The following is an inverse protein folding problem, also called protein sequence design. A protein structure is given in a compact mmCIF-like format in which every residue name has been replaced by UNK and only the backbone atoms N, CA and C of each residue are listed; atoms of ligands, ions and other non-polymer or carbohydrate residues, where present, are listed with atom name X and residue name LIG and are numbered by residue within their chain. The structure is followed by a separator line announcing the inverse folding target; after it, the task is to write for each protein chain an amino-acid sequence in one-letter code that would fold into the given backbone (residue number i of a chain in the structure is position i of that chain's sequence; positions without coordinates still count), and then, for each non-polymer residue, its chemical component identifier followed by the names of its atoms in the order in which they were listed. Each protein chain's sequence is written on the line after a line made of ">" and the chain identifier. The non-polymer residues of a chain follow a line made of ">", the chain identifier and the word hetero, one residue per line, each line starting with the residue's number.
data_IF_538030785638
#
_entry.id   IF_538030785638
#
_cell.length_a   1.000
_cell.length_b   1.000
_cell.length_c   1.000
_cell.angle_alpha   90.00
_cell.angle_beta   90.00
_cell.angle_gamma   90.00
#
_symmetry.space_group_name_H-M   'P 1'
#
loop_
_entity.id
_entity.type
_entity.pdbx_description
1 polymer ?
#
# COMPACT_ATOMS: atom_id res chain seq x y z
N UNK A 1 27.27 15.11 61.87
CA UNK A 1 26.03 15.08 60.87
C UNK A 1 26.36 15.21 59.10
N UNK A 2 27.44 14.76 58.68
CA UNK A 2 27.82 15.40 57.19
C UNK A 2 28.17 13.86 56.35
N UNK A 3 27.83 12.55 56.64
CA UNK A 3 28.21 11.77 55.40
C UNK A 3 26.78 11.21 54.94
N UNK A 4 25.68 11.05 55.84
CA UNK A 4 24.17 11.32 55.18
C UNK A 4 23.62 12.16 54.17
N UNK A 5 24.00 13.23 54.33
CA UNK A 5 23.62 14.16 52.89
C UNK A 5 24.41 13.93 51.67
N UNK A 6 25.87 13.68 52.13
CA UNK A 6 26.78 13.06 50.84
C UNK A 6 26.60 11.82 50.35
N UNK A 7 25.79 11.26 50.68
CA UNK A 7 25.57 9.53 50.65
C UNK A 7 24.08 9.64 49.17
N UNK A 8 23.69 10.97 50.19
CA UNK A 8 22.31 10.76 49.02
C UNK A 8 22.25 11.72 47.88
N UNK A 9 23.57 13.11 47.66
CA UNK A 9 23.61 13.44 46.70
C UNK A 9 24.31 12.72 45.99
N UNK A 10 25.32 11.81 46.59
CA UNK A 10 25.89 10.50 44.96
C UNK A 10 24.65 9.88 44.35
N UNK A 11 23.94 9.27 45.28
CA UNK A 11 22.73 8.54 44.89
C UNK A 11 21.70 8.96 43.94
N UNK A 12 21.65 10.63 44.15
CA UNK A 12 21.09 11.69 43.10
C UNK A 12 21.59 11.94 42.03
N UNK A 13 22.69 11.99 42.10
CA UNK A 13 24.19 11.85 40.63
C UNK A 13 23.89 10.56 40.06
N UNK A 14 24.08 9.64 40.48
CA UNK A 14 23.98 8.10 39.61
C UNK A 14 22.67 7.59 39.27
N UNK A 15 21.21 8.06 39.97
CA UNK A 15 20.01 8.18 39.01
C UNK A 15 19.97 8.93 38.39
N UNK A 16 20.50 10.96 37.76
CA UNK A 16 20.33 11.58 37.04
C UNK A 16 21.65 10.72 35.58
N UNK A 17 22.97 10.33 36.16
CA UNK A 17 23.58 9.55 34.90
C UNK A 17 22.73 8.23 34.30
N UNK A 18 21.71 7.77 35.07
CA UNK A 18 21.70 6.77 34.62
C UNK A 18 20.43 7.06 33.50
N UNK A 19 19.53 7.92 34.05
CA UNK A 19 18.62 8.58 32.76
C UNK A 19 19.47 9.07 31.50
N UNK A 20 20.72 8.99 31.54
CA UNK A 20 20.77 9.96 30.65
C UNK A 20 21.26 8.73 29.35
N UNK A 21 21.59 7.45 30.21
CA UNK A 21 22.62 6.57 29.28
C UNK A 21 21.32 5.91 28.43
N UNK A 22 20.12 5.63 28.95
CA UNK A 22 18.84 5.20 28.17
C UNK A 22 18.32 5.78 27.32
N UNK A 23 19.45 7.10 26.15
CA UNK A 23 18.43 7.41 25.44
C UNK A 23 19.46 6.66 24.27
N UNK A 24 19.49 5.29 24.32
CA UNK A 24 19.86 4.60 23.22
C UNK A 24 18.79 4.54 21.83
N UNK A 25 19.25 5.20 20.71
CA UNK A 25 18.05 5.41 19.75
C UNK A 25 17.80 4.16 19.12
N UNK A 26 16.32 3.93 19.08
CA UNK A 26 15.75 2.66 19.54
C UNK A 26 15.98 2.05 17.99
N UNK A 27 16.33 1.02 17.90
CA UNK A 27 17.03 0.25 16.73
C UNK A 27 15.69 -0.55 15.70
N UNK A 28 14.53 -0.43 16.92
CA UNK A 28 13.61 -1.35 16.01
C UNK A 28 12.89 0.08 14.42
N UNK A 29 12.83 -0.89 13.30
CA UNK A 29 12.09 -0.37 12.64
C UNK A 29 10.71 -0.98 12.68
N UNK A 30 10.26 0.27 12.77
CA UNK A 30 8.37 0.17 13.10
C UNK A 30 7.68 -0.67 12.32
N UNK A 31 6.89 -1.75 12.34
CA UNK A 31 6.24 -3.10 11.45
C UNK A 31 5.45 -1.86 10.16
N UNK A 32 5.66 -2.99 9.43
CA UNK A 32 5.23 -2.31 7.67
C UNK A 32 3.57 -1.79 7.49
N UNK A 33 2.84 -2.32 9.14
CA UNK A 33 1.56 -2.35 8.74
C UNK A 33 0.67 -3.05 7.34
N UNK A 34 1.92 -3.66 6.73
CA UNK A 34 0.60 -4.06 5.55
C UNK A 34 -0.08 -5.42 5.20
N UNK A 35 -1.14 -5.34 5.04
CA UNK A 35 -2.36 -6.31 5.05
C UNK A 35 -2.69 -6.35 3.46
N UNK A 36 -2.08 -7.61 3.05
CA UNK A 36 -3.08 -7.98 2.08
C UNK A 36 -4.50 -7.51 1.37
N UNK A 37 -5.27 -7.16 0.92
CA UNK A 37 -6.35 -6.89 0.61
C UNK A 37 -6.97 -7.84 -0.20
N UNK A 38 -7.61 -8.89 0.47
CA UNK A 38 -8.66 -9.69 0.13
C UNK A 38 -9.75 -9.23 -1.06
N UNK A 39 -9.91 -9.14 -2.09
CA UNK A 39 -10.79 -9.17 -3.25
C UNK A 39 -12.45 -9.97 -2.96
N UNK A 40 -13.27 -9.02 -2.92
CA UNK A 40 -14.55 -9.76 -2.98
C UNK A 40 -15.27 -9.99 -4.07
N UNK A 41 -16.22 -10.95 -3.99
CA UNK A 41 -17.14 -11.03 -5.63
C UNK A 41 -17.74 -9.79 -5.37
N UNK A 42 -18.06 -9.26 -7.04
CA UNK A 42 -19.35 -8.41 -7.02
C UNK A 42 -20.39 -9.24 -8.30
N UNK A 43 -21.06 -8.40 -8.57
CA UNK A 43 -22.02 -8.89 -9.73
C UNK A 43 -21.80 -7.80 -11.27
N UNK A 44 -21.88 -8.08 -12.32
CA UNK A 44 -22.43 -7.51 -13.65
C UNK A 44 -23.34 -7.89 -13.84
N UNK A 45 -24.05 -6.67 -14.40
CA UNK A 45 -25.37 -6.62 -15.22
C UNK A 45 -25.13 -6.09 -15.93
N UNK A 46 -25.23 -6.71 -17.12
CA UNK A 46 -25.44 -6.14 -18.70
C UNK A 46 -26.61 -6.02 -18.92
N UNK A 47 -27.34 -4.76 -19.72
CA UNK A 47 -28.51 -5.04 -20.78
C UNK A 47 -28.74 -6.07 -22.07
N UNK A 48 -29.59 -6.76 -21.49
CA UNK A 48 -29.81 -8.20 -22.56
C UNK A 48 -29.99 -7.49 -24.37
N UNK A 49 -29.71 -6.08 -24.24
CA UNK A 49 -30.00 -5.56 -25.57
C UNK A 49 -30.41 -3.82 -25.51
N UNK A 50 -29.72 -3.35 -26.82
CA UNK A 50 -29.77 -1.84 -26.62
C UNK A 50 -30.21 -1.32 -28.36
N UNK A 51 -30.69 -0.65 -28.42
CA UNK A 51 -30.72 -0.27 -29.87
C UNK A 51 -29.68 0.72 -30.22
N UNK A 52 -29.42 0.84 -31.89
CA UNK A 52 -28.17 1.29 -32.48
C UNK A 52 -28.21 2.97 -31.90
N UNK A 53 -28.68 3.49 -31.49
CA UNK A 53 -29.21 4.92 -30.77
C UNK A 53 -28.82 4.67 -29.65
N UNK A 54 -28.75 3.87 -28.59
CA UNK A 54 -28.99 3.48 -27.45
C UNK A 54 -27.31 3.33 -26.76
N UNK A 55 -26.71 3.90 -25.86
CA UNK A 55 -25.51 3.29 -25.28
C UNK A 55 -25.47 2.47 -23.99
N UNK A 56 -24.78 1.24 -24.49
CA UNK A 56 -24.89 -0.17 -23.80
C UNK A 56 -24.28 0.36 -22.44
N UNK A 57 -24.88 0.30 -21.01
CA UNK A 57 -24.65 0.38 -19.75
C UNK A 57 -24.84 -1.22 -19.06
N UNK A 58 -23.71 -0.61 -18.03
CA UNK A 58 -23.42 -2.24 -17.47
C UNK A 58 -23.39 -1.65 -15.57
N UNK A 59 -23.98 -2.39 -15.32
CA UNK A 59 -24.78 -2.26 -13.57
C UNK A 59 -23.49 -2.94 -12.74
N UNK A 60 -22.54 -2.56 -11.57
CA UNK A 60 -21.97 -2.88 -11.28
C UNK A 60 -22.32 -2.82 -9.59
N UNK A 61 -22.81 -4.47 -9.34
CA UNK A 61 -23.53 -4.23 -8.05
C UNK A 61 -21.66 -5.01 -6.71
N UNK A 62 -21.23 -4.06 -5.68
CA UNK A 62 -20.44 -4.07 -5.15
C UNK A 62 -21.47 -4.29 -3.98
N UNK A 63 -20.90 -5.26 -2.85
CA UNK A 63 -20.89 -5.07 -1.40
C UNK A 63 -20.74 -4.26 -0.57
N UNK A 64 -22.00 -3.57 -0.38
CA UNK A 64 -21.60 -2.16 -0.26
C UNK A 64 -22.19 -1.64 1.02
N UNK A 65 -22.79 -2.62 2.13
CA UNK A 65 -23.55 -2.03 3.49
C UNK A 65 -22.98 -2.55 4.87
N UNK A 66 -22.09 -3.68 4.48
CA UNK A 66 -21.23 -4.50 5.99
C UNK A 66 -19.84 -4.08 5.62
N UNK A 67 -19.29 -5.10 6.90
CA UNK A 67 -17.68 -4.62 7.40
C UNK A 67 -16.97 -5.09 5.93
N UNK A 68 -17.47 -5.81 4.79
CA UNK A 68 -16.83 -5.68 3.32
C UNK A 68 -16.29 -4.78 3.08
N UNK A 69 -16.96 -3.42 3.40
CA UNK A 69 -16.71 -1.98 2.44
C UNK A 69 -15.28 -1.44 3.16
N UNK A 70 -15.55 -1.67 4.32
CA UNK A 70 -14.10 -1.33 5.03
C UNK A 70 -12.88 -1.81 4.81
N UNK A 71 -12.80 -3.08 4.58
CA UNK A 71 -11.47 -3.98 4.12
C UNK A 71 -11.39 -4.02 2.53
N UNK A 72 -12.23 -3.41 1.80
CA UNK A 72 -11.94 -3.26 0.57
C UNK A 72 -11.86 -1.86 -0.24
N UNK A 73 -12.24 -0.70 0.98
CA UNK A 73 -11.45 0.46 0.62
C UNK A 73 -9.97 1.20 0.31
N UNK A 74 -9.16 0.01 1.17
CA UNK A 74 -7.93 0.56 0.61
C UNK A 74 -7.44 0.14 -0.54
N UNK A 75 -8.21 -0.96 -1.15
CA UNK A 75 -8.29 -0.87 -2.69
C UNK A 75 -8.93 -0.11 -3.25
N UNK A 76 -9.33 0.58 -2.91
CA UNK A 76 -9.77 1.97 -3.84
C UNK A 76 -11.19 1.63 -4.92
N UNK A 77 -11.45 0.58 -5.53
CA UNK A 77 -12.82 -0.10 -6.57
C UNK A 77 -12.39 -1.43 -6.87
N UNK A 78 -12.88 -1.34 -8.29
CA UNK A 78 -12.66 -2.43 -9.22
C UNK A 78 -12.19 -2.16 -9.94
N UNK A 79 -11.21 -3.06 -10.62
CA UNK A 79 -10.17 -3.13 -12.13
C UNK A 79 -11.25 -3.57 -13.04
N UNK A 80 -11.38 -2.74 -14.30
CA UNK A 80 -11.92 -2.94 -15.29
C UNK A 80 -11.05 -3.06 -16.20
N UNK A 81 -10.90 -3.60 -17.31
CA UNK A 81 -10.83 -4.15 -18.59
C UNK A 81 -12.45 -4.29 -19.87
N UNK A 82 -11.55 -3.31 -21.12
CA UNK A 82 -11.96 -3.56 -22.01
C UNK A 82 -11.60 -4.86 -23.31
N UNK A 83 -12.24 -5.22 -23.44
CA UNK A 83 -11.49 -5.99 -25.02
C UNK A 83 -12.45 -6.16 -26.28
N UNK A 84 -11.83 -6.33 -27.11
CA UNK A 84 -12.86 -5.81 -28.60
C UNK A 84 -12.55 -7.50 -28.53
N UNK A 85 -13.41 -8.00 -28.98
CA UNK A 85 -13.61 -9.53 -29.93
C UNK A 85 -13.49 -9.03 -31.62
N UNK A 86 -12.22 -9.38 -32.37
CA UNK A 86 -12.48 -9.10 -33.84
C UNK A 86 -13.39 -9.97 -34.34
N UNK A 87 -13.37 -11.43 -33.97
CA UNK A 87 -14.24 -12.64 -34.32
C UNK A 87 -15.16 -13.07 -33.34
N UNK A 88 -15.87 -12.27 -33.22
CA UNK A 88 -17.13 -13.18 -32.49
C UNK A 88 -17.46 -14.24 -32.47
N UNK A 89 -17.80 -15.35 -34.07
CA UNK A 89 -17.98 -16.26 -33.83
C UNK A 89 -17.29 -17.83 -33.37
N UNK A 90 -15.70 -17.22 -33.43
CA UNK A 90 -15.00 -18.51 -33.07
C UNK A 90 -14.80 -17.94 -31.42
N UNK A 91 -14.89 -16.88 -30.94
CA UNK A 91 -14.84 -16.82 -29.51
C UNK A 91 -15.98 -17.09 -29.12
N UNK A 92 -17.01 -17.27 -29.26
CA UNK A 92 -18.71 -18.33 -28.42
C UNK A 92 -18.11 -19.46 -29.26
N UNK A 93 -17.72 -20.03 -30.22
CA UNK A 93 -17.70 -21.40 -29.96
C UNK A 93 -16.78 -22.03 -29.06
N UNK A 94 -15.70 -21.20 -28.89
CA UNK A 94 -14.77 -21.76 -27.83
C UNK A 94 -15.46 -21.98 -25.86
N UNK A 95 -16.80 -21.17 -25.92
CA UNK A 95 -17.17 -20.89 -24.77
C UNK A 95 -17.86 -22.12 -24.52
N UNK A 96 -17.88 -23.16 -23.53
CA UNK A 96 -18.58 -23.85 -23.33
C UNK A 96 -19.72 -23.71 -22.58
N UNK A 97 -20.02 -22.71 -22.26
CA UNK A 97 -21.81 -22.09 -21.54
C UNK A 97 -21.70 -20.59 -22.73
N UNK A 98 -22.81 -20.25 -23.21
CA UNK A 98 -23.33 -19.23 -24.40
C UNK A 98 -23.93 -18.28 -22.99
N UNK A 99 -24.68 -19.00 -22.13
CA UNK A 99 -25.60 -18.34 -20.73
C UNK A 99 -24.71 -17.77 -19.98
N UNK A 100 -23.25 -17.90 -19.94
CA UNK A 100 -21.99 -17.37 -18.99
C UNK A 100 -20.67 -17.33 -19.97
N UNK A 101 -20.44 -16.46 -20.23
CA UNK A 101 -19.05 -16.10 -20.47
C UNK A 101 -17.90 -16.49 -19.26
N UNK A 102 -17.52 -17.65 -19.71
CA UNK A 102 -15.82 -18.39 -18.76
C UNK A 102 -14.97 -17.36 -19.30
N UNK A 103 -14.31 -16.67 -19.18
CA UNK A 103 -12.81 -16.22 -18.83
C UNK A 103 -12.04 -16.76 -17.66
N UNK A 104 -11.32 -17.34 -17.72
CA UNK A 104 -10.48 -17.68 -16.61
C UNK A 104 -9.33 -16.85 -16.05
N UNK A 105 -9.50 -15.69 -15.37
CA UNK A 105 -8.95 -14.87 -15.28
C UNK A 105 -7.33 -15.50 -14.61
N UNK A 106 -6.34 -15.34 -14.87
CA UNK A 106 -4.65 -15.71 -14.44
C UNK A 106 -4.42 -14.19 -13.29
N UNK A 107 -4.53 -15.10 -12.17
CA UNK A 107 -4.15 -14.40 -10.85
C UNK A 107 -2.11 -14.23 -10.98
N UNK A 108 -2.02 -13.25 -10.86
CA UNK A 108 -0.54 -12.52 -10.63
C UNK A 108 -0.26 -12.40 -9.33
N UNK A 109 -1.33 -11.52 -8.52
CA UNK A 109 -1.17 -11.24 -7.08
C UNK A 109 -0.37 -9.55 -7.30
N UNK A 110 -0.11 -9.25 -6.34
CA UNK A 110 0.13 -8.33 -6.07
C UNK A 110 1.20 -7.24 -6.83
N UNK A 111 2.35 -8.38 -7.42
CA UNK A 111 4.12 -8.46 -7.65
C UNK A 111 4.81 -8.13 -6.50
N UNK A 112 6.26 -7.50 -6.92
CA UNK A 112 6.97 -7.51 -5.75
C UNK A 112 7.43 -5.50 -5.58
N UNK A 113 6.94 -4.81 -6.73
CA UNK A 113 7.07 -3.50 -6.26
C UNK A 113 6.57 -2.77 -4.52
N UNK A 114 5.82 -3.22 -4.07
CA UNK A 114 5.37 -2.52 -2.44
C UNK A 114 6.70 -4.01 -1.94
N UNK A 115 6.62 -5.01 -1.81
CA UNK A 115 8.29 -5.46 -1.44
C UNK A 115 9.33 -4.78 -1.38
N UNK A 116 9.80 -4.21 -2.63
CA UNK A 116 10.67 -3.73 -2.69
C UNK A 116 11.09 -2.29 -2.23
N UNK A 117 9.48 -1.47 -2.25
CA UNK A 117 9.33 -0.21 -1.73
C UNK A 117 9.68 -0.30 -0.07
N UNK A 118 9.05 -0.88 0.37
CA UNK A 118 9.45 -1.81 1.56
C UNK A 118 10.77 -1.68 2.54
N UNK A 119 11.76 -2.79 1.35
CA UNK A 119 12.58 -3.11 1.67
C UNK A 119 13.95 -2.17 1.14
N UNK A 120 13.40 -1.31 0.69
CA UNK A 120 14.39 0.11 0.44
C UNK A 120 14.31 0.97 1.51
N UNK A 121 12.78 1.37 1.55
CA UNK A 121 12.65 2.39 2.90
C UNK A 121 13.18 1.40 4.41
N UNK A 122 13.22 0.59 4.57
CA UNK A 122 13.74 0.06 5.49
C UNK A 122 15.54 0.02 5.93
N UNK A 123 15.41 -0.60 4.59
CA UNK A 123 17.26 -0.46 4.31
C UNK A 123 17.94 1.05 5.06
N UNK A 124 16.70 2.40 4.52
CA UNK A 124 17.19 3.60 4.22
C UNK A 124 17.18 3.59 5.58
N UNK A 125 15.70 3.51 6.50
CA UNK A 125 16.28 4.36 7.82
C UNK A 125 17.15 3.35 8.53
N UNK A 126 17.73 2.15 8.50
CA UNK A 126 18.57 1.52 9.34
C UNK A 126 19.87 1.86 9.35
N UNK A 127 20.06 2.02 7.46
CA UNK A 127 21.55 2.83 7.70
C UNK A 127 21.53 4.04 7.89
N UNK A 128 20.65 5.01 7.95
CA UNK A 128 20.74 6.12 8.37
C UNK A 128 20.72 6.04 9.95
N UNK A 129 19.95 5.32 10.88
CA UNK A 129 20.36 5.75 11.96
C UNK A 129 21.73 4.78 12.63
N UNK A 130 22.26 4.08 11.50
CA UNK A 130 23.67 3.13 11.95
C UNK A 130 24.65 5.01 11.80
N UNK A 131 24.09 5.91 10.85
CA UNK A 131 25.15 7.39 11.04
C UNK A 131 24.94 7.99 11.96
N UNK A 132 23.56 7.95 12.12
CA UNK A 132 23.18 8.64 13.52
C UNK A 132 24.08 8.06 14.99
N UNK A 133 24.31 6.91 14.86
CA UNK A 133 25.48 7.00 15.79
C UNK A 133 26.45 7.12 15.76
N UNK A 134 26.98 6.73 14.15
CA UNK A 134 28.68 6.96 13.65
C UNK A 134 29.01 7.83 14.11
N UNK A 135 28.43 9.43 14.11
CA UNK A 135 28.36 10.62 14.26
C UNK A 135 28.14 11.65 15.25
N UNK A 136 29.22 12.11 16.22
CA UNK A 136 28.63 12.88 17.57
C UNK A 136 27.60 13.99 16.46
N UNK A 137 26.66 14.48 17.95
CA UNK A 137 25.21 15.64 17.57
C UNK A 137 26.38 16.62 16.91
N UNK A 138 27.43 17.03 17.70
CA UNK A 138 28.04 18.58 17.36
C UNK A 138 28.43 18.52 15.64
N UNK A 139 28.54 16.99 15.14
CA UNK A 139 29.37 16.55 13.73
C UNK A 139 27.90 16.77 13.17
N UNK A 140 26.56 16.40 13.37
CA UNK A 140 25.38 16.19 13.18
C UNK A 140 24.94 17.84 12.79
N UNK A 141 25.18 18.45 13.69
CA UNK A 141 24.29 19.86 14.47
C UNK A 141 25.41 20.85 12.82
N UNK A 142 26.67 20.67 12.63
CA UNK A 142 26.82 21.65 11.65
C UNK A 142 27.02 21.00 10.44
N UNK A 143 26.76 19.79 10.16
CA UNK A 143 26.31 19.29 8.70
C UNK A 143 24.91 20.13 8.50
N UNK A 144 24.28 19.86 9.63
CA UNK A 144 22.78 20.15 9.25
C UNK A 144 22.66 21.46 9.05
N UNK A 145 23.20 22.29 9.48
CA UNK A 145 23.53 23.97 9.62
C UNK A 145 24.06 24.32 8.06
N UNK A 146 24.80 23.77 7.20
CA UNK A 146 25.37 23.78 6.24
C UNK A 146 24.72 23.48 4.91
N UNK A 147 24.06 21.89 5.54
CA UNK A 147 23.14 21.60 4.19
C UNK A 147 22.52 21.05 4.85
N UNK A 148 21.02 22.36 5.30
CA UNK A 148 19.68 21.72 5.59
C UNK A 148 18.57 20.73 5.03
N UNK A 149 18.83 20.36 3.75
CA UNK A 149 18.04 18.78 3.24
C UNK A 149 18.51 17.79 3.43
N UNK A 150 19.72 17.48 4.55
CA UNK A 150 19.96 16.25 5.32
C UNK A 150 19.67 16.27 6.63
N UNK A 151 18.74 17.37 6.85
CA UNK A 151 17.73 17.60 8.13
C UNK A 151 16.75 16.03 8.03
N UNK A 152 16.75 15.57 8.98
CA UNK A 152 15.70 14.25 9.19
C UNK A 152 14.61 14.90 9.43
N UNK A 153 13.34 15.29 8.95
CA UNK A 153 11.96 15.63 8.66
C UNK A 153 11.33 14.61 9.34
N UNK A 154 10.01 14.64 9.43
CA UNK A 154 8.91 13.18 10.16
C UNK A 154 8.84 12.35 8.95
N UNK A 155 9.58 11.97 7.83
CA UNK A 155 9.84 10.88 6.66
C UNK A 155 9.80 10.29 7.26
N UNK A 156 11.15 10.15 8.44
CA UNK A 156 11.30 8.61 8.95
C UNK A 156 10.63 7.87 9.59
N UNK A 157 9.29 8.48 10.04
CA UNK A 157 8.43 8.01 11.40
C UNK A 157 7.52 7.42 10.36
N UNK A 158 7.16 8.01 9.27
CA UNK A 158 5.61 7.98 8.27
C UNK A 158 6.10 6.28 7.76
N UNK A 159 4.75 5.53 7.39
CA UNK A 159 4.97 4.09 7.26
C UNK A 159 5.50 4.05 5.38
N UNK A 160 5.50 3.43 5.11
CA UNK A 160 5.85 2.96 3.70
C UNK A 160 4.09 3.10 2.68
N UNK A 161 4.53 3.89 1.70
CA UNK A 161 3.20 3.80 0.99
C UNK A 161 2.70 2.55 0.24
N UNK A 162 1.90 2.04 0.16
CA UNK A 162 1.70 0.80 -0.99
C UNK A 162 0.60 1.34 -1.77
N UNK A 163 1.00 0.78 -3.04
CA UNK A 163 0.07 0.96 -3.91
C UNK A 163 -0.62 -0.21 -4.28
N UNK A 164 -2.28 -0.48 -4.87
CA UNK A 164 -2.63 -1.07 -4.95
C UNK A 164 -2.95 -1.73 -6.73
N UNK A 165 -1.99 -2.48 -6.71
CA UNK A 165 -1.73 -2.95 -8.50
C UNK A 165 -2.44 -4.13 -8.89
N UNK A 166 -2.96 -3.53 -10.27
CA UNK A 166 -4.06 -4.51 -10.84
C UNK A 166 -3.33 -6.12 -10.77
N UNK A 167 -4.60 -7.20 -9.98
CA UNK A 167 -3.28 -8.32 -9.45
C UNK A 167 -3.76 -9.50 -10.37
N UNK A 168 -4.67 -9.78 -11.47
CA UNK A 168 -4.37 -9.88 -12.70
C UNK A 168 -4.28 -9.94 -14.06
N UNK A 169 -3.77 -10.68 -14.62
CA UNK A 169 -3.26 -10.42 -15.85
C UNK A 169 -3.94 -10.08 -16.70
N UNK A 170 -3.62 -9.52 -18.18
CA UNK A 170 -4.25 -9.86 -19.50
C UNK A 170 -4.61 -10.69 -20.03
N UNK A 171 -6.05 -11.22 -20.50
CA UNK A 171 -6.31 -11.98 -21.16
C UNK A 171 -5.68 -12.43 -22.46
N UNK A 172 -4.68 -13.49 -22.60
CA UNK A 172 -3.92 -13.60 -24.08
C UNK A 172 -4.81 -13.78 -25.26
N UNK A 173 -4.14 -13.07 -26.28
CA UNK A 173 -4.45 -12.73 -27.51
C UNK A 173 -5.64 -12.16 -27.93
N UNK A 174 -6.13 -11.35 -26.79
CA UNK A 174 -7.60 -10.31 -26.68
C UNK A 174 -7.13 -8.92 -26.97
N UNK A 175 -7.45 -8.17 -27.69
CA UNK A 175 -6.66 -6.55 -27.82
C UNK A 175 -7.61 -5.67 -26.92
N UNK A 176 -6.79 -5.11 -26.09
CA UNK A 176 -7.63 -4.37 -24.64
C UNK A 176 -7.81 -2.88 -25.22
N UNK A 177 -8.98 -2.53 -25.54
CA UNK A 177 -9.50 -1.08 -25.71
C UNK A 177 -9.48 0.08 -25.01
N UNK A 178 -9.60 -0.45 -23.61
CA UNK A 178 -9.38 0.46 -22.05
C UNK A 178 -9.45 -0.50 -20.58
N UNK A 179 -8.09 0.41 -19.71
CA UNK A 179 -8.01 -0.09 -18.68
C UNK A 179 -8.56 1.10 -17.47
N UNK A 180 -8.92 0.45 -16.80
CA UNK A 180 -8.98 1.56 -15.86
C UNK A 180 -9.67 1.41 -14.38
N UNK A 181 -9.61 1.89 -13.13
CA UNK A 181 -9.83 1.68 -11.76
C UNK A 181 -11.45 1.97 -11.40
N UNK A 182 -12.55 1.47 -11.04
CA UNK A 182 -13.42 2.06 -11.30
C UNK A 182 -13.91 2.48 -9.79
N UNK A 183 -14.13 3.97 -9.35
CA UNK A 183 -13.74 4.13 -7.90
C UNK A 183 -15.57 3.52 -6.84
N UNK A 184 -15.49 2.82 -6.42
CA UNK A 184 -16.83 2.11 -5.87
C UNK A 184 -17.39 3.05 -5.10
N UNK A 185 -16.78 3.88 -4.17
CA UNK A 185 -16.43 4.65 -3.08
C UNK A 185 -16.99 5.91 -3.40
N UNK A 186 -16.96 6.29 -4.40
CA UNK A 186 -17.02 7.66 -5.33
C UNK A 186 -17.89 7.94 -6.46
N UNK A 187 -18.32 6.58 -6.98
CA UNK A 187 -18.73 6.97 -8.15
C UNK A 187 -20.15 7.04 -7.72
N UNK A 188 -20.75 8.15 -8.14
CA UNK A 188 -22.49 8.02 -8.80
C UNK A 188 -23.04 7.61 -9.33
N UNK A 189 -24.25 6.91 -8.56
CA UNK A 189 -25.14 6.20 -9.43
C UNK A 189 -25.34 6.67 -11.07
#
# INVERSE_FOLDING_TARGET
>A
MTGARMLRFLSLMLVLVLSISAANAEDSVPASGYAPVTGESFFLLADSSFASDEQAMVRLEAPGRDYRRFRMEPYGGADIRVYRIDKPLDFLKRQKNLHRVVSDGQFKGEGLSNTLAYLWDNWYRKSRRVMQRAFSYESRKQVTEEVPELKMGNAMAAPTPYDAQPQFALIPGLPVVSQFRYPLWQGKP
#
